data_IF_831351895704
#
_entry.id   IF_831351895704
#
_cell.length_a   1.000
_cell.length_b   1.000
_cell.length_c   1.000
_cell.angle_alpha   90.00
_cell.angle_beta   90.00
_cell.angle_gamma   90.00
#
_symmetry.space_group_name_H-M   'P 1'
#
loop_
_entity.id
_entity.type
_entity.pdbx_description
1 polymer ?
#
# COMPACT_ATOMS: atom_id res chain seq x y z
N UNK A 1 4.93 -3.37 17.42
CA UNK A 1 4.60 -3.10 16.30
C UNK A 1 4.41 -3.86 15.08
N UNK A 2 5.49 -3.18 14.26
CA UNK A 2 5.48 -4.67 13.05
C UNK A 2 5.81 -5.76 12.91
N UNK A 3 6.14 -6.31 14.04
CA UNK A 3 5.88 -7.83 13.78
C UNK A 3 4.37 -8.31 13.78
N UNK A 4 3.55 -7.81 14.76
CA UNK A 4 2.04 -7.68 14.85
C UNK A 4 1.47 -8.08 13.71
N UNK A 5 1.56 -6.61 12.78
CA UNK A 5 1.01 -5.94 11.61
C UNK A 5 1.92 -6.80 10.31
N UNK A 6 2.88 -7.22 10.32
CA UNK A 6 3.61 -7.98 9.25
C UNK A 6 3.47 -9.25 9.24
N UNK A 7 3.91 -9.66 10.13
CA UNK A 7 3.78 -11.84 10.92
C UNK A 7 2.75 -12.40 10.10
N UNK A 8 1.12 -11.96 9.69
CA UNK A 8 0.26 -12.32 8.91
C UNK A 8 1.07 -12.82 7.50
N UNK A 9 1.35 -11.48 6.96
CA UNK A 9 2.23 -11.52 5.00
C UNK A 9 3.37 -12.25 4.91
N UNK A 10 4.38 -11.85 6.20
CA UNK A 10 5.06 -12.56 5.61
C UNK A 10 5.72 -13.54 6.92
N UNK A 11 6.64 -14.70 6.99
CA UNK A 11 6.88 -15.26 7.89
C UNK A 11 8.04 -14.73 9.24
N UNK A 12 8.68 -13.54 8.55
CA UNK A 12 9.54 -12.65 9.46
C UNK A 12 9.18 -11.37 9.04
N UNK A 13 9.60 -10.80 10.39
CA UNK A 13 9.71 -9.03 9.27
C UNK A 13 11.05 -8.91 9.13
N UNK A 14 12.19 -9.48 9.21
CA UNK A 14 13.57 -9.71 8.86
C UNK A 14 13.28 -10.05 7.26
N UNK A 15 12.44 -11.16 6.82
CA UNK A 15 12.22 -11.60 5.56
C UNK A 15 11.84 -10.37 4.83
N UNK A 16 10.81 -9.55 5.05
CA UNK A 16 9.95 -8.36 4.73
C UNK A 16 10.81 -7.01 4.36
N UNK A 17 11.89 -6.72 5.24
CA UNK A 17 12.82 -5.86 5.54
C UNK A 17 13.90 -6.00 4.28
N UNK A 18 14.01 -7.66 4.36
CA UNK A 18 15.03 -7.59 2.98
C UNK A 18 14.76 -7.71 1.79
N UNK A 19 13.04 -7.82 1.80
CA UNK A 19 12.85 -7.58 0.32
C UNK A 19 12.56 -6.15 0.27
N UNK A 20 12.41 -5.60 0.90
CA UNK A 20 11.77 -4.00 0.85
C UNK A 20 13.51 -3.07 0.44
N UNK A 21 14.70 -3.56 1.30
CA UNK A 21 15.77 -2.93 1.12
C UNK A 21 16.36 -3.13 -0.43
N UNK A 22 16.57 -4.39 -0.96
CA UNK A 22 16.45 -5.07 -2.23
C UNK A 22 16.07 -4.71 -3.67
N UNK A 23 15.08 -4.18 -2.99
CA UNK A 23 14.10 -3.58 -4.51
C UNK A 23 13.56 -2.12 -4.50
N UNK A 24 14.81 -1.45 -3.42
CA UNK A 24 13.48 -0.07 -3.39
C UNK A 24 12.08 0.37 -2.90
N UNK A 25 11.75 -0.58 -2.62
CA UNK A 25 9.88 -1.20 -2.19
C UNK A 25 9.71 -0.24 -1.05
N UNK A 26 8.71 0.22 -0.94
CA UNK A 26 7.75 0.31 0.51
C UNK A 26 6.74 0.27 0.98
N UNK A 27 6.17 -0.30 1.69
CA UNK A 27 4.99 -0.68 2.49
C UNK A 27 3.58 0.41 2.38
N UNK A 28 2.69 0.42 2.18
CA UNK A 28 1.92 1.89 2.10
C UNK A 28 0.22 1.14 2.48
N UNK A 29 -0.77 1.87 2.53
CA UNK A 29 -2.32 1.25 2.55
C UNK A 29 -2.42 1.40 4.17
N UNK A 30 -3.02 0.52 4.38
CA UNK A 30 -4.05 0.12 5.51
C UNK A 30 -2.55 -0.59 6.99
N UNK A 31 -1.90 -1.42 6.28
CA UNK A 31 -0.75 -1.74 7.45
C UNK A 31 0.19 -0.73 7.44
N UNK A 32 0.65 0.35 6.49
CA UNK A 32 1.31 1.25 7.21
C UNK A 32 0.61 2.46 8.29
N UNK A 33 -0.90 2.93 7.47
CA UNK A 33 -1.38 3.60 8.73
C UNK A 33 -1.89 2.79 9.87
N UNK A 34 -1.63 1.42 10.56
CA UNK A 34 -1.38 0.80 11.45
C UNK A 34 0.00 1.04 12.45
N UNK A 35 0.65 1.74 11.72
CA UNK A 35 1.65 1.47 12.26
C UNK A 35 2.44 2.87 12.76
N UNK A 36 1.58 3.80 12.01
CA UNK A 36 1.66 5.02 12.07
C UNK A 36 0.84 5.24 13.51
N UNK A 37 -0.50 4.58 13.30
CA UNK A 37 -1.60 4.69 14.98
C UNK A 37 -1.38 4.50 15.90
N UNK A 38 -1.71 5.59 16.70
CA UNK A 38 -1.27 4.46 18.46
C UNK A 38 -2.56 3.23 18.39
N UNK A 39 -1.61 1.67 18.83
CA UNK A 39 -2.22 0.43 18.65
C UNK A 39 -3.41 0.66 19.56
N UNK A 40 -3.90 1.59 20.51
CA UNK A 40 -5.44 1.31 21.32
C UNK A 40 -6.49 1.82 20.17
N UNK A 41 -5.84 2.66 19.36
CA UNK A 41 -6.97 3.36 18.31
C UNK A 41 -7.29 2.08 16.99
N UNK A 42 -6.46 1.11 16.62
CA UNK A 42 -6.50 0.28 15.74
C UNK A 42 -7.21 -1.19 16.29
N UNK A 43 -8.82 -1.01 16.48
CA UNK A 43 -9.32 -2.13 16.37
C UNK A 43 -9.82 -3.01 14.95
N UNK A 44 -9.20 -2.49 14.39
CA UNK A 44 -9.62 -3.18 12.75
C UNK A 44 -8.01 -3.87 12.22
N UNK A 45 -8.58 -4.72 11.46
CA UNK A 45 -7.34 -5.55 10.83
C UNK A 45 -7.07 -5.25 9.40
N UNK A 46 -5.78 -5.53 9.16
CA UNK A 46 -5.47 -5.28 7.71
C UNK A 46 -5.94 -6.85 6.87
N UNK A 47 -6.64 -6.52 6.22
CA UNK A 47 -6.82 -7.84 4.74
C UNK A 47 -5.60 -7.83 3.83
N UNK A 48 -5.04 -7.38 3.77
CA UNK A 48 -4.42 -7.05 2.81
C UNK A 48 -3.17 -6.45 2.91
N UNK A 49 -1.63 -6.51 2.14
CA UNK A 49 -0.64 -5.45 2.23
C UNK A 49 -0.16 -5.02 1.01
N UNK A 50 0.00 -3.62 1.01
CA UNK A 50 0.38 -3.33 -0.14
C UNK A 50 1.76 -3.06 -0.33
N UNK A 51 2.72 -3.29 -1.34
CA UNK A 51 4.12 -2.96 -1.43
C UNK A 51 3.76 -2.07 -2.50
N UNK A 52 4.83 -1.27 -2.71
CA UNK A 52 5.00 -0.31 -3.75
C UNK A 52 6.95 -0.81 -3.97
N UNK A 53 6.77 -0.77 -5.45
CA UNK A 53 7.96 -0.76 -6.31
C UNK A 53 8.31 0.25 -7.55
N UNK A 54 9.78 0.67 -7.24
CA UNK A 54 9.59 1.07 -9.20
C UNK A 54 10.12 -0.20 -10.02
N UNK A 55 9.48 0.96 -11.17
CA UNK A 55 10.01 0.00 -12.49
C UNK A 55 10.63 -1.33 -12.88
N UNK A 56 11.98 -0.28 -12.31
CA UNK A 56 13.32 -1.27 -12.68
C UNK A 56 13.50 -2.91 -11.97
N UNK A 57 12.84 -2.29 -10.38
CA UNK A 57 12.95 -3.26 -9.85
C UNK A 57 12.01 -4.73 -9.40
N UNK A 58 10.95 -4.30 -10.06
CA UNK A 58 9.60 -5.20 -10.03
C UNK A 58 9.92 -6.51 -10.53
N UNK A 59 10.84 -6.88 -11.37
CA UNK A 59 11.19 -8.49 -11.56
C UNK A 59 12.33 -9.15 -10.55
N UNK A 60 13.06 -8.21 -9.79
CA UNK A 60 13.64 -8.83 -8.71
C UNK A 60 12.78 -8.62 -7.28
N UNK A 61 11.72 -8.43 -6.99
CA UNK A 61 10.55 -8.35 -6.30
C UNK A 61 9.55 -9.89 -6.69
N UNK A 62 9.66 -9.65 -7.73
CA UNK A 62 8.87 -11.23 -7.95
C UNK A 62 9.60 -12.72 -7.82
N UNK A 63 11.02 -12.60 -8.37
CA UNK A 63 11.90 -13.59 -7.88
C UNK A 63 12.23 -13.85 -6.93
N UNK A 64 12.04 -12.50 -5.66
CA UNK A 64 12.46 -12.92 -4.28
C UNK A 64 10.80 -13.71 -3.38
N UNK A 65 9.61 -13.22 -3.99
CA UNK A 65 8.51 -13.61 -3.78
C UNK A 65 8.48 -15.11 -4.17
N UNK A 66 8.21 -14.93 -5.18
CA UNK A 66 8.41 -16.50 -5.43
C UNK A 66 9.49 -17.67 -5.40
N UNK A 67 10.74 -17.21 -5.11
CA UNK A 67 11.91 -18.18 -4.33
C UNK A 67 11.11 -18.68 -2.68
N UNK A 68 10.28 -17.87 -2.27
CA UNK A 68 9.33 -18.12 -0.98
C UNK A 68 8.05 -19.12 -0.66
N UNK A 69 7.87 -18.93 -1.75
CA UNK A 69 6.75 -19.76 -1.81
C UNK A 69 5.49 -18.70 -2.06
N UNK A 70 5.40 -17.62 -2.70
CA UNK A 70 4.03 -17.51 -2.54
C UNK A 70 3.77 -16.96 -4.18
N UNK A 71 2.86 -17.41 -3.96
CA UNK A 71 2.14 -17.74 -5.60
C UNK A 71 1.19 -16.52 -6.58
N UNK A 72 1.25 -16.12 -7.66
CA UNK A 72 0.83 -14.83 -8.12
C UNK A 72 -1.16 -15.30 -7.97
N UNK A 73 -2.06 -14.87 -7.62
CA UNK A 73 -3.64 -15.27 -7.79
C UNK A 73 -4.41 -14.17 -8.82
N UNK A 74 -3.47 -13.18 -9.26
CA UNK A 74 -4.12 -12.25 -10.20
C UNK A 74 -2.61 -11.43 -10.65
N UNK A 75 -2.52 -11.66 -12.17
CA UNK A 75 -1.51 -10.77 -12.40
C UNK A 75 -2.25 -10.12 -13.52
N UNK A 76 -1.67 -8.74 -14.01
CA UNK A 76 -1.53 -7.93 -14.64
C UNK A 76 -3.00 -6.87 -14.73
N UNK A 77 -3.80 -6.75 -13.36
CA UNK A 77 -4.62 -5.41 -13.51
C UNK A 77 -4.11 -4.11 -13.73
N UNK A 78 -3.95 -4.06 -15.15
CA UNK A 78 -3.68 -2.86 -15.67
C UNK A 78 -4.36 -1.70 -15.03
N UNK A 79 -3.90 -0.86 -14.20
CA UNK A 79 -5.17 0.31 -13.84
C UNK A 79 -5.19 1.07 -15.04
N UNK A 80 -6.29 0.99 -15.81
CA UNK A 80 -6.72 0.91 -17.43
C UNK A 80 -7.73 2.35 -16.85
N UNK A 81 -8.45 2.59 -15.54
CA UNK A 81 -9.55 3.02 -14.95
C UNK A 81 -8.93 3.86 -13.87
N UNK A 82 -9.09 5.20 -14.07
CA UNK A 82 -8.93 6.20 -13.00
C UNK A 82 -8.33 7.19 -12.58
N UNK A 83 -7.04 7.30 -13.17
CA UNK A 83 -6.34 8.25 -13.10
C UNK A 83 -5.61 8.46 -14.17
N UNK A 84 -5.39 9.53 -15.15
CA UNK A 84 -4.58 10.31 -16.28
C UNK A 84 -3.79 11.36 -15.92
N UNK A 85 -2.55 11.25 -15.89
CA UNK A 85 -1.76 9.93 -15.66
C UNK A 85 -1.50 9.40 -14.31
N UNK A 86 -2.06 7.90 -14.05
CA UNK A 86 -1.62 7.12 -13.30
C UNK A 86 -0.07 6.88 -13.08
N UNK A 87 0.80 7.22 -11.93
CA UNK A 87 1.97 6.69 -12.02
C UNK A 87 1.62 5.41 -11.24
N UNK A 88 0.88 4.66 -11.55
CA UNK A 88 0.86 2.89 -11.30
C UNK A 88 0.94 2.16 -12.92
N UNK A 89 2.07 1.64 -13.01
CA UNK A 89 2.45 0.71 -14.10
C UNK A 89 0.77 -0.34 -14.31
N UNK A 90 0.89 -1.22 -12.85
CA UNK A 90 0.03 -2.38 -12.82
C UNK A 90 0.09 -2.83 -11.44
N UNK A 91 -0.73 -3.51 -11.54
CA UNK A 91 -0.92 -4.03 -9.88
C UNK A 91 -0.88 -6.12 -10.13
N UNK A 92 -0.19 -6.41 -8.98
CA UNK A 92 -0.34 -7.70 -9.20
C UNK A 92 -0.56 -8.08 -8.08
N UNK A 93 -1.62 -9.23 -7.54
CA UNK A 93 -1.87 -9.81 -6.35
C UNK A 93 -0.73 -11.00 -6.08
N UNK A 94 -0.35 -11.48 -4.89
CA UNK A 94 0.12 -12.29 -4.57
C UNK A 94 -0.04 -13.06 -3.32
N UNK A 95 0.01 -14.36 -2.82
CA UNK A 95 -0.79 -15.00 -2.03
C UNK A 95 0.16 -15.79 -0.81
N UNK A 96 -0.09 -15.89 0.40
CA UNK A 96 1.05 -16.51 1.26
C UNK A 96 -0.35 -17.24 2.14
N UNK A 97 -0.68 -18.34 1.69
CA UNK A 97 -1.66 -19.30 2.46
C UNK A 97 -3.04 -18.53 1.95
N UNK A 98 -3.04 -17.66 3.36
CA UNK A 98 -5.09 -17.22 3.32
C UNK A 98 -4.58 -15.76 3.42
N UNK A 99 -3.16 -14.99 3.21
CA UNK A 99 -3.18 -13.94 3.28
C UNK A 99 -2.94 -13.24 2.16
N UNK A 100 -3.42 -11.98 1.09
CA UNK A 100 -3.34 -11.38 -0.18
C UNK A 100 -2.01 -9.99 -0.12
N UNK A 101 -1.18 -10.17 -1.20
CA UNK A 101 -0.24 -8.97 -0.91
C UNK A 101 -0.24 -8.89 -2.27
N UNK A 102 -0.46 -7.51 -2.52
CA UNK A 102 -0.80 -6.64 -3.69
C UNK A 102 0.93 -6.09 -4.15
N UNK A 103 0.92 -6.31 -5.27
CA UNK A 103 2.39 -5.59 -5.59
C UNK A 103 2.00 -4.39 -6.69
N UNK A 104 2.19 -2.92 -6.45
CA UNK A 104 1.88 -2.59 -6.82
C UNK A 104 3.28 -1.68 -7.72
N UNK A 105 3.47 -1.91 -9.19
CA UNK A 105 4.77 -1.31 -9.78
C UNK A 105 4.24 0.34 -10.57
N UNK A 106 5.32 0.98 -9.58
CA UNK A 106 5.48 2.75 -10.48
C UNK A 106 5.49 2.66 -11.95
N UNK A 107 5.53 3.49 -12.78
CA UNK A 107 6.23 3.98 -13.74
C UNK A 107 6.64 4.83 -13.52
N UNK A 108 7.30 5.50 -12.50
CA UNK A 108 8.43 6.25 -12.37
C UNK A 108 9.54 5.45 -11.70
N UNK A 109 10.85 5.96 -11.50
CA UNK A 109 12.20 5.65 -11.01
C UNK A 109 11.79 5.44 -9.28
N UNK A 110 10.67 6.08 -8.60
CA UNK A 110 10.52 5.98 -7.46
C UNK A 110 8.97 5.04 -7.41
N UNK A 111 9.10 4.23 -6.02
CA UNK A 111 7.90 3.72 -5.37
C UNK A 111 7.20 4.66 -4.67
N UNK A 112 7.22 5.48 -3.84
CA UNK A 112 6.35 6.99 -3.82
C UNK A 112 5.40 7.31 -4.53
N UNK A 113 5.70 7.69 -5.75
CA UNK A 113 4.69 8.32 -6.66
C UNK A 113 3.01 7.85 -6.81
N UNK A 114 3.11 6.99 -6.79
CA UNK A 114 1.40 6.13 -7.11
C UNK A 114 0.91 6.59 -5.09
N UNK A 115 1.91 6.97 -4.04
CA UNK A 115 1.21 6.78 -2.78
C UNK A 115 0.84 8.35 -2.79
N UNK A 116 1.15 9.12 -3.33
CA UNK A 116 0.82 10.61 -3.39
C UNK A 116 -0.54 10.69 -3.88
N UNK A 117 -0.49 9.79 -5.44
CA UNK A 117 -1.63 10.19 -6.27
C UNK A 117 -3.10 9.54 -5.39
N UNK A 118 -2.87 9.29 -4.49
CA UNK A 118 -4.54 8.58 -3.70
C UNK A 118 -5.22 9.38 -4.15
N UNK A 119 -6.69 8.98 -3.74
CA UNK A 119 -7.91 10.24 -3.62
C UNK A 119 -7.49 10.85 -1.82
N UNK A 120 -7.48 10.13 -1.10
CA UNK A 120 -7.49 10.42 0.65
C UNK A 120 -5.90 10.58 0.78
N UNK A 121 -5.60 11.28 1.64
CA UNK A 121 -4.36 11.43 2.22
C UNK A 121 -3.88 10.54 3.77
N UNK A 122 -5.15 9.86 4.02
CA UNK A 122 -5.01 8.64 4.65
C UNK A 122 -3.81 7.81 4.26
N UNK A 123 -4.27 7.00 2.94
CA UNK A 123 -3.17 6.36 2.42
C UNK A 123 -1.46 7.34 2.32
N UNK A 124 -1.24 8.82 2.05
CA UNK A 124 0.14 8.47 2.08
C UNK A 124 0.91 8.43 3.45
N UNK A 125 0.98 7.67 4.19
CA UNK A 125 1.88 6.87 5.27
C UNK A 125 2.51 5.56 4.43
N UNK A 126 3.84 5.35 4.26
CA UNK A 126 4.57 3.85 4.34
C UNK A 126 5.61 3.98 4.77
N UNK A 127 6.21 2.81 4.47
CA UNK A 127 7.69 2.40 6.18
C UNK A 127 8.33 1.32 4.68
N UNK A 128 9.92 2.00 4.64
CA UNK A 128 10.90 1.37 4.06
C UNK A 128 11.31 0.25 5.15
N UNK A 129 12.31 -0.66 4.89
CA UNK A 129 13.19 -1.49 5.20
C UNK A 129 13.73 -0.81 6.95
N UNK A 130 13.64 0.09 7.01
CA UNK A 130 14.75 0.89 8.22
C UNK A 130 13.43 2.22 8.69
N UNK A 131 12.23 2.50 8.04
CA UNK A 131 12.26 4.02 8.52
C UNK A 131 10.35 4.37 8.23
N UNK A 132 9.54 4.81 8.74
CA UNK A 132 8.84 5.42 8.68
C UNK A 132 8.29 6.51 8.87
N UNK A 133 7.21 6.55 7.31
CA UNK A 133 7.03 7.88 7.00
C UNK A 133 5.31 7.97 7.34
N UNK A 134 4.73 9.42 7.79
CA UNK A 134 3.29 9.57 7.66
C UNK A 134 3.68 11.63 7.22
N UNK A 135 3.15 11.38 5.68
CA UNK A 135 2.91 12.64 5.17
C UNK A 135 2.18 13.61 5.87
N UNK A 136 1.31 13.37 6.94
CA UNK A 136 0.52 14.49 7.51
C UNK A 136 0.04 13.76 9.28
N UNK A 137 1.46 14.17 9.30
CA UNK A 137 0.91 13.51 11.15
C UNK A 137 -0.10 14.08 12.28
N UNK A 138 -0.09 15.62 12.27
CA UNK A 138 -0.83 16.33 12.64
C UNK A 138 -3.00 15.79 12.76
N UNK A 139 -2.46 15.45 11.16
CA UNK A 139 -4.02 15.04 10.65
C UNK A 139 -4.20 13.48 10.91
N UNK A 140 -3.37 13.01 10.82
CA UNK A 140 -3.38 11.30 10.56
C UNK A 140 -3.67 11.12 11.91
N UNK A 141 -3.24 11.44 13.32
CA UNK A 141 -3.22 11.23 14.37
C UNK A 141 -4.35 11.43 15.30
N UNK A 142 -4.90 12.16 14.41
CA UNK A 142 -6.47 13.05 14.83
C UNK A 142 -7.74 12.45 13.90
N UNK A 143 -7.26 11.39 13.53
CA UNK A 143 -7.99 10.85 12.52
C UNK A 143 -8.94 11.53 11.45
N UNK A 144 -7.87 12.52 11.15
CA UNK A 144 -8.61 13.13 10.12
C UNK A 144 -8.20 13.24 9.03
N UNK A 145 -8.96 12.94 8.09
CA UNK A 145 -8.69 13.07 6.37
C UNK A 145 -8.66 13.98 5.31
N UNK A 146 -8.16 14.26 4.38
CA UNK A 146 -9.01 15.24 3.30
C UNK A 146 -8.95 14.40 2.09
N UNK A 147 -9.42 14.62 1.29
CA UNK A 147 -9.98 13.85 0.09
C UNK A 147 -9.58 14.79 -1.05
N UNK A 148 -8.44 14.16 -2.11
CA UNK A 148 -8.28 14.78 -3.14
C UNK A 148 -9.51 15.56 -3.54
N UNK A 149 -9.95 16.35 -3.80
CA UNK A 149 -11.28 17.06 -5.08
C UNK A 149 -10.82 17.21 -6.29
N UNK A 150 -9.42 17.08 -6.98
CA UNK A 150 -9.45 17.23 -7.93
C UNK A 150 -10.16 15.58 -8.71
N UNK A 151 -10.43 15.02 -8.07
CA UNK A 151 -11.51 13.86 -8.89
C UNK A 151 -12.82 13.84 -8.85
N UNK A 152 -13.36 14.77 -7.41
CA UNK A 152 -14.23 15.14 -7.38
C UNK A 152 -15.02 16.30 -8.39
N UNK A 153 -13.96 17.25 -8.97
CA UNK A 153 -14.37 18.39 -10.21
C UNK A 153 -14.40 17.62 -11.59
N UNK A 154 -13.82 16.38 -11.47
CA UNK A 154 -13.82 15.88 -12.86
C UNK A 154 -15.09 14.67 -12.60
N UNK A 155 -15.61 14.64 -11.81
CA UNK A 155 -16.82 13.47 -11.54
C UNK A 155 -16.12 12.13 -12.16
N UNK A 156 -14.64 11.89 -11.53
CA UNK A 156 -14.64 10.94 -11.80
C UNK A 156 -14.35 9.83 -10.90
N UNK A 157 -14.69 10.08 -9.45
CA UNK A 157 -14.91 8.88 -7.96
C UNK A 157 -15.52 7.78 -8.80
N UNK A 158 -14.17 6.73 -8.85
CA UNK A 158 -15.00 5.41 -9.31
C UNK A 158 -15.33 4.87 -8.55
N UNK A 159 -16.40 3.67 -8.40
CA UNK A 159 -16.32 2.53 -7.31
C UNK A 159 -15.73 2.20 -6.47
N UNK A 160 -14.57 2.12 -7.21
CA UNK A 160 -13.46 1.79 -6.08
C UNK A 160 -12.82 2.93 -5.19
N UNK A 161 -12.86 3.95 -5.69
CA UNK A 161 -12.30 5.59 -5.02
C UNK A 161 -13.25 5.30 -3.63
N UNK A 162 -14.78 5.32 -3.99
CA UNK A 162 -15.75 5.49 -2.58
C UNK A 162 -15.08 4.41 -2.09
N UNK A 163 -15.33 3.23 -2.65
CA UNK A 163 -15.13 1.85 -1.37
C UNK A 163 -13.87 1.82 -0.63
N UNK A 164 -12.66 2.75 -0.96
CA UNK A 164 -11.70 2.61 -0.65
C UNK A 164 -11.98 3.90 0.36
N UNK A 165 -12.31 5.27 0.35
CA UNK A 165 -13.47 6.07 1.32
C UNK A 165 -13.76 5.00 2.29
N UNK A 166 -14.92 4.76 2.27
CA UNK A 166 -15.59 3.47 2.91
C UNK A 166 -14.87 2.75 4.04
N UNK A 167 -14.07 2.34 3.16
CA UNK A 167 -13.25 1.53 3.86
C UNK A 167 -11.87 2.26 5.47
N UNK A 168 -11.79 3.42 5.16
CA UNK A 168 -11.02 4.27 5.96
C UNK A 168 -11.97 4.78 6.86
N UNK A 169 -13.25 5.49 6.46
CA UNK A 169 -14.20 5.71 7.26
C UNK A 169 -14.53 4.67 8.20
N UNK A 170 -14.60 3.39 8.39
CA UNK A 170 -14.60 2.49 9.21
C UNK A 170 -13.73 2.18 10.04
N UNK A 171 -12.59 2.67 9.82
CA UNK A 171 -11.28 2.72 10.69
C UNK A 171 -11.41 4.05 11.38
N UNK A 172 -11.83 4.67 11.45
CA UNK A 172 -12.29 6.11 12.32
C UNK A 172 -11.76 7.05 11.58
N UNK A 173 -11.58 7.38 10.13
CA UNK A 173 -11.17 8.57 9.31
C UNK A 173 -12.36 9.19 8.54
#
# INVERSE_FOLDING_TARGET
QLDIVCTPFFQSTKHLKNILSACDAVVSGSVALRMVLPSNTCNWQSSDLNIYVPHHNHVQLYNLLCKHNYIIVCNGRMNIENYSPSTIYTVTTFRNGQKLINVIISRSASALSPIFQFHSMVMMNFFSADSLYCAYPSLTLRHHAMVNTASLHQHTFSASSIQALLKYKSCGF
#
